data_IF_591687581229
#
_entry.id   IF_591687581229
#
_cell.length_a   1.000
_cell.length_b   1.000
_cell.length_c   1.000
_cell.angle_alpha   90.00
_cell.angle_beta   90.00
_cell.angle_gamma   90.00
#
_symmetry.space_group_name_H-M   'P 1'
#
loop_
_entity.id
_entity.type
_entity.pdbx_description
1 polymer ?
#
# COMPACT_ATOMS: atom_id res chain seq x y z
N UNK A 1 1.32 -42.25 -29.96
CA UNK A 1 0.27 -41.47 -29.81
C UNK A 1 0.29 -40.66 -28.55
N UNK A 2 0.69 -39.21 -29.00
CA UNK A 2 1.09 -38.42 -27.70
C UNK A 2 0.44 -37.04 -27.85
N UNK A 3 -0.53 -36.76 -26.66
CA UNK A 3 -1.39 -35.52 -26.74
C UNK A 3 -0.44 -34.41 -26.22
N UNK A 4 0.20 -33.66 -26.97
CA UNK A 4 0.65 -32.28 -26.37
C UNK A 4 -0.59 -31.72 -26.22
N UNK A 5 -0.66 -31.02 -25.22
CA UNK A 5 -1.44 -29.59 -24.92
C UNK A 5 -1.27 -28.52 -25.07
N UNK A 6 -1.64 -27.52 -25.98
CA UNK A 6 -1.23 -26.59 -26.41
C UNK A 6 -1.20 -25.29 -25.36
N UNK A 7 0.05 -24.80 -24.88
CA UNK A 7 -0.34 -23.51 -23.96
C UNK A 7 -1.13 -22.12 -24.79
N UNK A 8 -1.87 -22.40 -24.10
CA UNK A 8 -2.54 -20.78 -23.98
C UNK A 8 -1.84 -19.27 -23.51
N UNK A 9 -1.15 -18.97 -24.84
CA UNK A 9 -0.33 -17.67 -24.79
C UNK A 9 -1.60 -16.82 -24.20
N UNK A 10 -1.55 -16.29 -22.62
CA UNK A 10 -2.15 -15.09 -22.41
C UNK A 10 -1.16 -13.78 -22.81
N UNK A 11 -1.66 -12.63 -23.76
CA UNK A 11 -0.90 -11.97 -24.08
C UNK A 11 -1.19 -10.91 -23.09
N UNK A 12 -0.24 -10.45 -22.37
CA UNK A 12 -0.17 -9.39 -21.58
C UNK A 12 0.13 -8.48 -22.23
N UNK A 13 -1.06 -7.57 -21.69
CA UNK A 13 -0.66 -6.65 -22.58
C UNK A 13 0.01 -5.61 -22.15
N UNK A 14 1.48 -5.52 -22.56
CA UNK A 14 2.09 -4.64 -21.57
C UNK A 14 2.44 -3.56 -23.00
N UNK A 15 2.23 -2.92 -22.24
CA UNK A 15 1.87 -1.15 -23.89
C UNK A 15 3.56 -0.90 -23.82
N UNK A 16 4.54 -1.18 -23.18
CA UNK A 16 5.59 -0.76 -23.80
C UNK A 16 6.81 -1.93 -24.29
N UNK A 17 6.02 -2.28 -25.50
CA UNK A 17 6.70 -3.26 -26.07
C UNK A 17 7.45 -2.33 -27.22
N UNK A 18 6.49 -1.16 -27.32
CA UNK A 18 7.20 -0.04 -28.72
C UNK A 18 8.46 0.11 -28.42
N UNK A 19 9.04 -0.02 -27.54
CA UNK A 19 10.53 0.74 -26.76
C UNK A 19 11.14 -0.33 -26.11
N UNK A 20 11.79 -1.65 -27.06
CA UNK A 20 12.78 -2.90 -26.13
C UNK A 20 14.17 -2.17 -24.94
N UNK A 21 14.61 -1.09 -25.85
CA UNK A 21 15.62 -0.78 -25.45
C UNK A 21 15.46 0.38 -24.39
N UNK A 22 14.56 0.69 -23.96
CA UNK A 22 14.66 1.65 -22.89
C UNK A 22 14.14 1.17 -21.85
N UNK A 23 13.32 0.13 -21.52
CA UNK A 23 12.96 -0.80 -21.14
C UNK A 23 14.24 -1.52 -20.08
N UNK A 24 15.21 -2.29 -21.08
CA UNK A 24 16.31 -2.29 -20.33
C UNK A 24 17.21 -1.87 -19.69
N UNK A 25 17.26 -0.54 -19.61
CA UNK A 25 18.10 0.52 -18.97
C UNK A 25 17.44 0.87 -18.03
N UNK A 26 16.09 1.16 -17.35
CA UNK A 26 15.31 1.86 -16.91
C UNK A 26 14.27 1.12 -15.92
N UNK A 27 13.82 1.51 -14.96
CA UNK A 27 12.98 0.16 -14.15
C UNK A 27 11.70 1.26 -14.69
N UNK A 28 10.91 -0.25 -14.98
CA UNK A 28 9.17 1.27 -15.77
C UNK A 28 8.86 1.97 -14.39
N UNK A 29 8.83 1.78 -13.18
CA UNK A 29 8.59 3.15 -11.94
C UNK A 29 8.95 4.44 -12.34
N UNK A 30 10.49 4.38 -12.97
CA UNK A 30 11.27 5.27 -12.86
C UNK A 30 10.53 6.24 -14.60
N UNK A 31 9.86 5.50 -15.20
CA UNK A 31 9.87 6.00 -16.56
C UNK A 31 8.49 6.49 -16.22
N UNK A 32 7.30 5.95 -15.27
CA UNK A 32 6.21 6.42 -15.34
C UNK A 32 6.39 7.42 -14.32
N UNK A 33 7.27 7.71 -13.55
CA UNK A 33 7.43 9.45 -12.65
C UNK A 33 8.00 10.39 -13.14
N UNK A 34 8.81 10.10 -14.25
CA UNK A 34 9.47 10.64 -15.51
C UNK A 34 8.16 11.24 -16.50
N UNK A 35 7.07 10.37 -16.63
CA UNK A 35 5.91 10.31 -17.55
C UNK A 35 4.97 11.53 -16.43
N UNK A 36 5.12 10.84 -15.28
CA UNK A 36 4.10 11.82 -14.20
C UNK A 36 4.53 13.44 -14.26
N UNK A 37 5.99 13.79 -14.66
CA UNK A 37 6.62 15.14 -14.04
C UNK A 37 5.93 15.23 -15.32
N UNK A 38 6.67 15.08 -16.32
CA UNK A 38 6.27 16.02 -17.58
C UNK A 38 5.02 16.17 -17.93
N UNK A 39 3.90 15.36 -18.14
CA UNK A 39 2.66 15.93 -17.74
C UNK A 39 2.38 16.43 -16.50
N UNK A 40 2.56 16.51 -15.83
CA UNK A 40 2.49 17.36 -14.51
C UNK A 40 2.80 18.81 -14.78
N UNK A 41 4.02 18.78 -15.31
CA UNK A 41 4.64 20.52 -15.76
C UNK A 41 4.34 20.58 -16.89
N UNK A 42 3.71 20.11 -17.76
CA UNK A 42 2.35 20.38 -19.03
C UNK A 42 1.27 21.06 -18.33
N UNK A 43 0.61 20.39 -17.57
CA UNK A 43 -0.17 21.13 -17.14
C UNK A 43 -0.20 22.31 -16.26
N UNK A 44 0.96 22.56 -15.79
CA UNK A 44 1.64 24.11 -15.29
C UNK A 44 1.94 24.89 -15.72
N UNK A 45 2.18 24.36 -16.75
CA UNK A 45 2.64 25.28 -18.08
C UNK A 45 1.48 25.88 -18.57
N UNK A 46 0.69 25.31 -19.03
CA UNK A 46 -0.42 25.25 -19.81
C UNK A 46 -1.58 26.05 -19.76
N UNK A 47 -1.72 26.59 -17.74
CA UNK A 47 -2.52 26.67 -16.96
C UNK A 47 -2.15 28.23 -16.31
N UNK A 48 -2.41 29.26 -16.68
CA UNK A 48 -1.84 30.69 -16.03
C UNK A 48 -2.05 31.28 -14.59
N UNK A 49 -2.95 30.64 -13.99
CA UNK A 49 -3.82 30.17 -12.86
C UNK A 49 -4.01 29.31 -12.25
N UNK A 50 -2.98 28.54 -11.52
CA UNK A 50 -3.11 27.51 -11.19
C UNK A 50 -3.88 27.35 -9.74
N UNK A 51 -4.23 28.43 -8.85
CA UNK A 51 -4.99 28.18 -7.44
C UNK A 51 -6.26 27.77 -7.97
N UNK A 52 -7.11 28.23 -9.22
CA UNK A 52 -8.60 27.80 -9.64
C UNK A 52 -8.80 26.82 -9.86
N UNK A 53 -8.24 25.53 -10.05
CA UNK A 53 -8.31 24.36 -9.89
C UNK A 53 -7.42 23.26 -9.46
N UNK A 54 -8.41 22.91 -8.36
CA UNK A 54 -8.31 21.55 -7.57
C UNK A 54 -7.35 20.78 -8.08
N UNK A 55 -6.17 20.54 -7.88
CA UNK A 55 -5.12 19.11 -8.44
C UNK A 55 -6.06 18.09 -8.17
N UNK A 56 -6.84 17.39 -9.11
CA UNK A 56 -7.91 16.14 -8.88
C UNK A 56 -6.78 14.86 -8.01
N UNK A 57 -5.51 14.90 -8.17
CA UNK A 57 -5.39 13.58 -7.17
C UNK A 57 -4.45 14.76 -5.86
N UNK A 58 -5.71 14.80 -4.60
CA UNK A 58 -5.46 14.72 -3.65
C UNK A 58 -5.09 13.74 -3.08
N UNK A 59 -4.54 13.56 -1.89
CA UNK A 59 -4.36 12.19 -0.53
C UNK A 59 -5.16 11.68 -0.68
N UNK A 60 -6.81 12.27 -0.30
CA UNK A 60 -7.98 11.54 -0.41
C UNK A 60 -8.77 11.07 -1.18
N UNK A 61 -8.38 11.75 -2.41
CA UNK A 61 -8.59 11.38 -3.58
C UNK A 61 -8.01 10.21 -4.29
N UNK A 62 -6.89 9.90 -4.14
CA UNK A 62 -6.04 8.47 -3.83
C UNK A 62 -6.81 7.76 -3.20
N UNK A 63 -6.78 7.43 -1.71
CA UNK A 63 -7.26 6.95 -0.49
C UNK A 63 -8.36 6.31 -0.94
N UNK A 64 -9.38 7.19 -1.12
CA UNK A 64 -10.49 6.62 -1.67
C UNK A 64 -10.85 6.06 -3.15
N UNK A 65 -10.53 6.30 -4.00
CA UNK A 65 -10.66 6.21 -5.44
C UNK A 65 -10.01 5.00 -5.82
N UNK A 66 -8.63 5.59 -5.88
CA UNK A 66 -7.33 4.87 -6.55
C UNK A 66 -6.75 3.81 -5.88
N UNK A 67 -6.88 3.84 -4.22
CA UNK A 67 -5.59 2.81 -3.77
C UNK A 67 -6.82 1.55 -3.56
N UNK A 68 -8.22 1.61 -3.45
CA UNK A 68 -8.74 0.19 -3.42
C UNK A 68 -9.21 -0.41 -4.39
N UNK A 69 -9.36 -0.31 -5.68
CA UNK A 69 -9.33 -1.20 -6.70
C UNK A 69 -7.39 -1.43 -6.99
N UNK A 70 -6.52 -0.75 -6.92
CA UNK A 70 -5.22 -1.42 -6.84
C UNK A 70 -4.92 -2.25 -5.04
N UNK A 71 -5.56 -2.60 -4.72
CA UNK A 71 -5.23 -3.74 -3.17
C UNK A 71 -5.93 -4.66 -3.87
N UNK A 72 -7.65 -4.41 -4.52
CA UNK A 72 -8.17 -5.63 -4.57
C UNK A 72 -7.56 -6.03 -6.08
N UNK A 73 -7.00 -5.36 -7.01
CA UNK A 73 -6.69 -6.50 -7.87
C UNK A 73 -5.29 -7.66 -7.46
N UNK A 74 -4.32 -7.03 -6.74
CA UNK A 74 -3.13 -7.60 -5.83
C UNK A 74 -3.77 -9.17 -4.97
N UNK A 75 -5.20 -8.27 -4.23
CA UNK A 75 -5.57 -9.66 -3.13
C UNK A 75 -6.01 -10.62 -4.23
N UNK A 76 -7.08 -10.11 -5.10
CA UNK A 76 -7.16 -11.20 -5.79
C UNK A 76 -6.31 -12.07 -6.55
N UNK A 77 -5.29 -11.68 -6.67
CA UNK A 77 -4.67 -12.72 -7.29
C UNK A 77 -3.61 -13.22 -6.45
N UNK A 78 -3.58 -13.03 -5.45
CA UNK A 78 -2.72 -13.06 -4.64
C UNK A 78 -3.20 -15.26 -4.07
N UNK A 79 -2.19 -15.86 -3.65
CA UNK A 79 -2.16 -17.57 -3.79
C UNK A 79 -2.62 -17.52 -2.13
N UNK A 80 -3.96 -17.42 -1.77
CA UNK A 80 -4.27 -17.74 -0.49
C UNK A 80 -3.81 -18.80 -0.01
N UNK A 81 -3.67 -20.29 -0.09
CA UNK A 81 -3.03 -21.36 0.39
C UNK A 81 -1.66 -21.12 0.34
N UNK A 82 -0.85 -20.45 -0.40
CA UNK A 82 1.03 -20.96 -0.08
C UNK A 82 0.23 -19.37 1.09
N UNK A 83 0.23 -18.63 1.31
CA UNK A 83 -0.11 -16.99 1.75
C UNK A 83 -0.51 -17.61 3.05
N UNK A 84 -1.14 -18.49 3.37
CA UNK A 84 -1.91 -18.89 4.99
C UNK A 84 -0.61 -20.40 5.95
N UNK A 85 -0.23 -20.80 4.29
CA UNK A 85 1.02 -21.89 5.03
C UNK A 85 2.33 -20.94 5.61
N UNK A 86 2.39 -19.98 4.98
CA UNK A 86 3.49 -19.18 5.26
C UNK A 86 3.41 -17.94 6.30
N UNK A 87 2.11 -17.98 6.91
CA UNK A 87 1.53 -16.62 7.32
C UNK A 87 3.02 -15.99 8.71
N UNK A 88 2.85 -17.01 9.21
CA UNK A 88 4.13 -16.83 10.69
C UNK A 88 5.22 -16.39 10.20
N UNK A 89 5.91 -16.80 8.82
CA UNK A 89 7.02 -15.91 7.97
C UNK A 89 6.67 -14.65 7.46
N UNK A 90 6.01 -14.65 6.85
CA UNK A 90 5.47 -13.15 6.36
C UNK A 90 5.24 -12.18 7.32
N UNK A 91 4.78 -12.48 8.54
CA UNK A 91 4.12 -11.98 9.77
C UNK A 91 5.80 -10.91 10.66
N UNK A 92 6.50 -12.10 10.87
CA UNK A 92 7.79 -11.48 11.37
C UNK A 92 8.39 -10.75 10.46
N UNK A 93 8.50 -11.16 8.68
CA UNK A 93 9.20 -10.02 7.83
C UNK A 93 8.28 -8.73 7.97
N UNK A 94 7.38 -8.71 8.26
CA UNK A 94 6.27 -7.75 7.54
C UNK A 94 6.38 -6.79 9.26
N UNK A 95 6.81 -7.32 10.17
CA UNK A 95 6.24 -6.48 11.61
C UNK A 95 8.07 -6.07 12.08
N UNK A 96 8.52 -7.13 12.39
CA UNK A 96 10.41 -7.08 12.53
C UNK A 96 11.29 -6.51 11.76
N UNK A 97 10.79 -6.71 10.22
CA UNK A 97 11.33 -6.01 9.29
C UNK A 97 11.26 -5.07 8.90
N UNK A 98 10.03 -4.00 9.12
CA UNK A 98 9.81 -2.73 9.05
C UNK A 98 10.04 -1.70 10.26
N UNK A 99 10.15 -2.54 11.01
CA UNK A 99 10.49 -2.06 12.45
C UNK A 99 12.04 -1.62 12.23
N UNK A 100 12.95 -2.62 12.02
CA UNK A 100 14.32 -2.75 11.80
C UNK A 100 14.70 -1.98 10.62
N UNK A 101 13.94 -1.94 9.50
CA UNK A 101 13.89 -0.75 8.09
C UNK A 101 14.22 0.82 8.60
N UNK A 102 13.28 1.03 9.81
CA UNK A 102 12.66 2.38 9.99
C UNK A 102 13.52 2.73 11.09
N UNK A 103 14.53 1.84 12.06
CA UNK A 103 15.33 2.46 13.02
C UNK A 103 16.44 2.49 11.98
N UNK A 104 16.59 1.55 11.64
CA UNK A 104 18.04 1.71 10.75
C UNK A 104 18.14 2.89 10.21
N UNK A 105 16.67 3.23 9.03
CA UNK A 105 16.97 4.57 8.53
C UNK A 105 16.75 5.55 9.09
N UNK A 106 16.25 5.86 10.45
CA UNK A 106 15.62 6.97 11.03
C UNK A 106 16.93 7.27 12.39
N UNK A 107 17.91 6.07 13.01
CA UNK A 107 19.29 6.10 12.98
C UNK A 107 20.52 6.86 12.12
N UNK A 108 20.25 6.36 10.90
CA UNK A 108 21.29 6.85 9.81
C UNK A 108 20.86 8.41 9.25
N UNK A 109 19.85 8.67 9.82
CA UNK A 109 19.17 10.05 9.06
C UNK A 109 19.74 11.03 10.76
N UNK A 110 19.48 10.74 11.79
CA UNK A 110 19.98 10.97 12.76
C UNK A 110 21.19 11.44 13.14
N UNK A 111 22.30 10.00 12.64
CA UNK A 111 23.75 10.40 12.74
C UNK A 111 23.97 11.09 11.71
N UNK A 112 23.60 11.54 10.55
CA UNK A 112 23.84 12.43 9.19
C UNK A 112 23.47 13.65 9.83
N UNK A 113 22.43 13.77 10.39
CA UNK A 113 22.03 15.64 10.88
C UNK A 113 22.78 16.04 11.97
N UNK A 114 23.73 15.04 12.88
CA UNK A 114 24.96 15.19 13.64
C UNK A 114 25.96 15.90 13.05
N UNK A 115 26.32 15.31 11.93
CA UNK A 115 27.27 15.86 11.00
C UNK A 115 27.03 17.42 10.67
N UNK A 116 26.27 17.90 10.22
CA UNK A 116 25.81 19.39 10.08
C UNK A 116 25.89 19.32 8.74
N UNK A 117 25.68 18.35 7.87
CA UNK A 117 25.16 18.25 6.42
C UNK A 117 24.23 19.04 6.30
N UNK A 118 23.04 18.78 6.67
CA UNK A 118 21.43 19.32 6.87
C UNK A 118 21.34 20.97 6.77
N UNK A 119 22.45 21.43 6.94
CA UNK A 119 22.35 23.22 7.28
C UNK A 119 21.74 23.26 9.43
N UNK A 120 21.76 24.48 9.36
CA UNK A 120 22.01 24.71 10.58
C UNK A 120 20.41 24.84 11.49
N UNK A 121 19.67 24.11 10.78
CA UNK A 121 18.08 23.35 10.77
C UNK A 121 18.32 21.75 11.76
N UNK A 122 17.39 22.25 13.33
CA UNK A 122 17.52 21.28 14.20
C UNK A 122 16.43 20.67 13.57
N UNK A 123 15.83 18.97 13.28
CA UNK A 123 14.63 18.13 13.20
C UNK A 123 14.83 17.42 14.25
N UNK A 124 13.04 17.83 14.95
CA UNK A 124 13.00 17.02 15.79
C UNK A 124 12.89 15.49 15.78
N UNK A 125 13.50 14.53 16.54
CA UNK A 125 13.64 13.14 15.91
C UNK A 125 12.19 12.54 15.41
N UNK A 126 11.12 13.19 16.04
CA UNK A 126 10.00 12.55 15.37
C UNK A 126 9.59 12.80 13.93
N UNK A 127 9.82 14.05 13.50
CA UNK A 127 9.94 14.28 12.33
C UNK A 127 10.83 13.32 10.83
N UNK A 128 11.84 12.66 11.74
CA UNK A 128 12.98 11.93 11.09
C UNK A 128 12.88 10.54 11.27
N UNK A 129 12.15 10.16 12.21
CA UNK A 129 10.94 9.02 12.31
C UNK A 129 10.36 8.82 11.55
N UNK A 130 9.36 9.80 11.24
CA UNK A 130 8.54 9.92 10.24
C UNK A 130 8.58 9.63 8.79
N UNK A 131 9.30 10.43 8.34
CA UNK A 131 10.30 10.28 7.40
C UNK A 131 10.56 8.91 7.08
N UNK A 132 11.06 8.43 8.15
CA UNK A 132 11.74 7.30 7.90
C UNK A 132 10.75 5.73 7.94
N UNK A 133 9.94 5.73 8.35
CA UNK A 133 8.38 5.21 8.51
C UNK A 133 7.93 5.35 7.08
N UNK A 134 7.50 6.34 6.22
CA UNK A 134 7.21 6.41 5.30
C UNK A 134 8.07 5.79 3.58
N UNK A 135 9.40 6.19 4.31
CA UNK A 135 10.86 5.33 3.04
C UNK A 135 11.09 4.02 3.12
N UNK A 136 10.46 3.71 4.97
CA UNK A 136 11.24 2.14 4.39
C UNK A 136 9.54 1.44 4.29
N UNK A 137 8.32 2.05 3.36
CA UNK A 137 7.45 1.29 2.50
C UNK A 137 8.12 0.59 1.16
N UNK A 138 8.43 -0.73 1.12
CA UNK A 138 8.86 -0.93 -0.17
C UNK A 138 7.50 -1.31 -1.08
N UNK A 139 7.69 -0.87 -2.14
CA UNK A 139 6.39 -1.13 -3.04
C UNK A 139 6.83 -2.19 -3.86
N UNK A 140 6.33 -3.62 -3.51
CA UNK A 140 6.59 -4.35 -4.25
C UNK A 140 6.50 -4.53 -5.77
N UNK A 141 6.11 -3.55 -6.43
CA UNK A 141 5.51 -3.12 -7.79
C UNK A 141 6.70 -3.06 -8.58
N UNK A 142 7.29 -1.47 -7.87
CA UNK A 142 8.73 -1.27 -8.15
C UNK A 142 9.76 -2.23 -7.89
N UNK A 143 9.77 -2.90 -6.76
CA UNK A 143 10.78 -4.17 -6.66
C UNK A 143 10.56 -4.98 -7.98
N UNK A 144 9.29 -5.56 -7.75
CA UNK A 144 9.04 -6.75 -8.97
C UNK A 144 9.30 -6.31 -10.17
N UNK A 145 9.37 -5.16 -10.71
CA UNK A 145 9.49 -4.62 -12.44
C UNK A 145 10.84 -4.48 -12.30
N UNK A 146 12.18 -4.10 -11.03
CA UNK A 146 13.48 -4.51 -11.50
C UNK A 146 13.86 -5.97 -10.76
N UNK A 147 12.76 -6.51 -10.05
CA UNK A 147 13.45 -8.07 -10.17
C UNK A 147 12.17 -8.85 -10.62
N UNK A 148 12.86 -10.03 -11.39
CA UNK A 148 11.61 -10.78 -11.94
C UNK A 148 11.30 -11.97 -11.21
N UNK A 149 11.81 -12.10 -9.88
CA UNK A 149 11.45 -13.35 -8.85
C UNK A 149 11.45 -13.05 -7.52
N UNK A 150 10.72 -12.33 -7.00
CA UNK A 150 10.27 -11.98 -5.17
C UNK A 150 8.79 -12.11 -5.34
N UNK A 151 7.99 -13.02 -5.02
CA UNK A 151 6.75 -12.64 -4.59
C UNK A 151 6.10 -12.67 -3.09
N UNK A 152 6.94 -11.34 -2.76
CA UNK A 152 6.14 -10.96 -1.15
C UNK A 152 5.65 -9.36 -0.97
N UNK A 153 4.69 -9.19 -0.89
CA UNK A 153 3.59 -8.01 -1.06
C UNK A 153 3.91 -7.33 0.98
N UNK A 154 4.74 -6.35 0.77
CA UNK A 154 4.86 -5.96 2.03
C UNK A 154 4.52 -4.18 2.23
N UNK A 155 3.25 -3.89 1.49
CA UNK A 155 2.75 -2.60 1.62
C UNK A 155 2.48 -2.25 2.71
N UNK A 156 1.70 -3.22 3.32
CA UNK A 156 0.05 -3.23 4.44
C UNK A 156 0.84 -2.37 5.56
N UNK A 157 1.73 -3.03 6.30
CA UNK A 157 1.64 -2.18 8.02
C UNK A 157 2.97 -1.13 8.23
N UNK A 158 3.76 0.19 7.07
CA UNK A 158 3.92 0.91 7.01
C UNK A 158 3.11 2.08 7.09
N UNK A 159 2.40 2.08 6.02
CA UNK A 159 1.09 2.86 6.33
C UNK A 159 0.50 2.98 7.81
N UNK A 160 0.09 1.95 8.41
CA UNK A 160 -0.39 1.91 9.59
C UNK A 160 0.19 2.74 10.46
N UNK A 161 1.95 2.44 10.44
CA UNK A 161 2.62 2.86 11.63
C UNK A 161 3.14 4.48 11.41
N UNK A 162 2.92 4.83 9.44
CA UNK A 162 2.99 6.53 9.48
C UNK A 162 1.86 6.76 10.31
N UNK A 163 0.24 6.48 10.02
CA UNK A 163 -0.55 7.54 10.93
C UNK A 163 -0.11 6.91 12.32
N UNK A 164 0.22 6.03 13.14
CA UNK A 164 0.50 6.00 14.22
C UNK A 164 2.01 7.29 15.00
N UNK A 165 3.14 7.40 13.89
CA UNK A 165 3.60 8.43 14.19
C UNK A 165 3.14 9.72 13.55
N UNK A 166 2.21 9.82 12.95
CA UNK A 166 1.55 11.26 12.45
C UNK A 166 0.75 11.60 14.07
N UNK A 167 0.02 11.02 14.68
CA UNK A 167 -0.81 11.20 15.53
C UNK A 167 0.43 11.67 16.81
N UNK A 168 1.73 11.06 16.78
CA UNK A 168 2.26 11.57 18.17
C UNK A 168 3.14 12.48 17.83
N UNK A 169 3.45 13.01 16.53
CA UNK A 169 3.84 14.48 15.88
C UNK A 169 2.71 15.45 16.12
N UNK A 170 1.33 15.21 16.19
CA UNK A 170 0.73 15.84 16.56
C UNK A 170 0.65 16.09 18.28
N UNK A 171 0.39 15.08 19.05
CA UNK A 171 0.53 15.29 20.58
C UNK A 171 1.95 16.18 21.06
N UNK A 172 3.01 16.30 19.87
CA UNK A 172 3.65 16.82 20.54
C UNK A 172 5.27 16.23 21.67
N UNK A 173 6.50 16.65 21.06
CA UNK A 173 7.56 15.84 21.87
C UNK A 173 8.02 16.36 22.75
N UNK A 174 7.10 17.06 23.71
CA UNK A 174 7.41 17.37 25.36
C UNK A 174 6.66 16.80 26.42
N UNK A 175 5.47 16.09 25.29
CA UNK A 175 4.51 15.23 26.42
C UNK A 175 4.74 13.67 26.34
N UNK A 176 5.75 12.88 25.63
CA UNK A 176 5.77 12.07 25.10
C UNK A 176 6.25 11.43 26.40
N UNK A 177 5.50 10.37 27.01
CA UNK A 177 5.82 9.23 28.14
C UNK A 177 5.78 7.99 27.68
N UNK A 178 6.39 7.07 28.60
CA UNK A 178 6.43 5.92 28.12
C UNK A 178 5.08 5.34 27.64
N UNK A 179 3.89 5.54 28.35
CA UNK A 179 2.80 5.38 28.15
C UNK A 179 2.26 5.68 27.11
N UNK A 180 2.37 7.04 26.37
CA UNK A 180 2.56 7.07 24.94
C UNK A 180 2.56 6.29 23.90
N UNK A 181 3.79 5.09 24.39
CA UNK A 181 4.54 4.62 23.35
C UNK A 181 3.68 3.30 23.21
N UNK A 182 3.52 3.24 24.45
CA UNK A 182 2.79 1.69 24.63
C UNK A 182 1.31 1.95 24.56
N UNK A 183 0.50 2.98 24.59
CA UNK A 183 -1.06 3.44 23.81
C UNK A 183 -0.74 3.03 22.35
N UNK A 184 0.13 3.78 21.56
CA UNK A 184 0.62 3.53 20.09
C UNK A 184 0.85 1.95 19.95
N UNK A 185 1.38 1.16 20.41
CA UNK A 185 0.93 -0.49 20.12
C UNK A 185 -0.48 -0.94 20.19
N UNK A 186 -1.00 -0.51 21.49
CA UNK A 186 -1.90 -0.97 21.53
C UNK A 186 -2.69 -0.18 20.51
N UNK A 187 -3.20 0.99 19.54
CA UNK A 187 -4.25 1.51 18.67
C UNK A 187 -3.19 1.09 17.84
N UNK A 188 -2.29 0.55 17.53
CA UNK A 188 -1.99 -0.11 16.56
C UNK A 188 -2.34 -1.62 16.11
N UNK A 189 -2.43 -2.23 17.11
CA UNK A 189 -3.16 -3.62 17.30
C UNK A 189 -4.52 -3.59 17.03
N UNK A 190 -5.16 -2.49 17.44
CA UNK A 190 -6.42 -2.16 17.88
C UNK A 190 -7.10 -1.81 16.34
N UNK A 191 -6.39 -0.99 15.55
CA UNK A 191 -6.59 -0.59 14.08
C UNK A 191 -6.23 -1.71 13.17
N UNK A 192 -5.52 -2.55 13.51
CA UNK A 192 -5.11 -3.80 12.29
C UNK A 192 -6.57 -4.80 12.65
N UNK A 193 -6.35 -5.01 14.18
CA UNK A 193 -7.27 -6.33 14.03
C UNK A 193 -8.42 -6.07 13.68
N UNK A 194 -9.45 -4.26 14.04
CA UNK A 194 -10.77 -4.49 13.80
C UNK A 194 -11.13 -4.19 12.49
N UNK A 195 -9.90 -3.78 11.45
CA UNK A 195 -9.79 -3.55 10.28
C UNK A 195 -9.61 -5.25 9.85
N UNK A 196 -9.00 -6.40 9.69
CA UNK A 196 -9.43 -7.38 9.32
C UNK A 196 -10.66 -8.09 10.00
N UNK A 197 -10.92 -7.97 11.26
CA UNK A 197 -12.68 -8.41 11.26
C UNK A 197 -13.13 -7.66 10.77
N UNK A 198 -13.51 -5.91 10.46
CA UNK A 198 -14.68 -5.84 8.96
C UNK A 198 -14.10 -6.58 8.14
N UNK A 199 -13.01 -7.06 7.84
CA UNK A 199 -12.78 -7.70 6.38
C UNK A 199 -13.31 -8.97 6.64
N UNK A 200 -13.57 -9.59 7.67
CA UNK A 200 -13.87 -11.28 7.24
C UNK A 200 -15.78 -11.19 7.46
N UNK A 201 -15.90 -10.02 8.28
CA UNK A 201 -17.33 -9.64 8.08
C UNK A 201 -18.33 -9.71 7.20
N UNK A 202 -17.52 -8.90 6.17
CA UNK A 202 -17.77 -8.58 4.45
C UNK A 202 -17.23 -9.42 3.47
N UNK A 203 -16.07 -10.02 3.94
CA UNK A 203 -15.74 -11.69 3.03
C UNK A 203 -16.50 -12.86 3.09
N UNK A 204 -17.50 -12.88 4.19
CA UNK A 204 -18.51 -14.22 4.27
C UNK A 204 -19.76 -13.22 3.88
N UNK A 205 -19.91 -11.96 3.63
CA UNK A 205 -20.89 -11.86 3.22
C UNK A 205 -21.14 -11.83 2.02
N UNK A 206 -20.26 -11.44 1.28
CA UNK A 206 -19.68 -12.05 -0.56
C UNK A 206 -19.58 -13.19 -0.64
N UNK A 207 -19.37 -13.82 0.06
CA UNK A 207 -19.32 -15.14 -0.27
C UNK A 207 -20.79 -15.92 -0.38
N UNK A 208 -20.99 -15.53 0.90
CA UNK A 208 -23.15 -15.57 0.91
C UNK A 208 -23.66 -15.09 -0.42
N UNK A 209 -23.43 -13.91 -0.63
CA UNK A 209 -24.28 -13.40 -2.14
C UNK A 209 -23.88 -14.15 -3.33
N UNK A 210 -22.75 -14.57 -3.26
CA UNK A 210 -22.19 -15.11 -4.80
C UNK A 210 -22.72 -16.01 -4.66
N UNK A 211 -23.38 -17.23 -3.25
CA UNK A 211 -23.41 -18.41 -3.91
C UNK A 211 -25.04 -18.19 -4.48
N UNK A 212 -26.21 -17.17 -3.94
CA UNK A 212 -27.33 -16.65 -4.69
C UNK A 212 -27.16 -16.07 -5.87
N UNK A 213 -25.64 -15.50 -6.57
CA UNK A 213 -26.18 -15.60 -7.48
C UNK A 213 -25.42 -16.11 -9.10
N UNK A 214 -25.83 -17.71 -8.28
CA UNK A 214 -25.81 -18.73 -9.53
C UNK A 214 -26.02 -18.64 -11.34
N UNK A 215 -27.36 -18.01 -11.35
CA UNK A 215 -28.00 -17.40 -12.70
C UNK A 215 -27.48 -16.66 -13.44
N UNK A 216 -26.50 -15.94 -13.01
CA UNK A 216 -25.74 -14.80 -13.66
C UNK A 216 -24.57 -14.56 -13.20
N UNK A 217 -23.71 -15.46 -13.52
CA UNK A 217 -22.09 -15.66 -13.31
C UNK A 217 -21.45 -14.04 -14.02
N UNK A 218 -21.74 -13.44 -15.02
CA UNK A 218 -21.36 -12.09 -15.31
C UNK A 218 -20.94 -10.87 -14.03
N UNK A 219 -21.98 -11.07 -13.40
CA UNK A 219 -22.51 -10.36 -12.23
C UNK A 219 -21.29 -10.67 -11.30
N UNK A 220 -20.89 -11.75 -10.66
CA UNK A 220 -20.27 -12.15 -9.70
C UNK A 220 -18.95 -11.21 -9.32
N UNK A 221 -17.97 -10.39 -10.24
CA UNK A 221 -16.78 -9.74 -10.27
C UNK A 221 -17.22 -8.77 -9.70
N UNK A 222 -18.64 -8.09 -10.10
CA UNK A 222 -19.26 -6.47 -9.55
C UNK A 222 -19.17 -7.04 -8.28
N UNK A 223 -19.83 -7.57 -8.04
CA UNK A 223 -20.51 -7.74 -6.04
C UNK A 223 -18.90 -8.36 -5.91
N UNK A 224 -18.28 -8.81 -5.76
CA UNK A 224 -16.75 -8.77 -5.10
C UNK A 224 -16.02 -7.45 -5.08
N UNK A 225 -16.12 -7.01 -6.05
CA UNK A 225 -15.22 -5.50 -6.00
C UNK A 225 -16.41 -4.43 -5.14
N UNK A 226 -17.75 -4.25 -5.70
CA UNK A 226 -18.68 -3.44 -4.43
C UNK A 226 -18.56 -3.85 -3.21
N UNK A 227 -18.12 -4.93 -2.80
CA UNK A 227 -18.82 -5.89 -1.42
C UNK A 227 -17.47 -5.25 -0.74
N UNK A 228 -16.10 -5.95 -1.38
CA UNK A 228 -14.91 -5.30 -0.92
C UNK A 228 -14.47 -3.69 -1.07
N UNK A 229 -15.14 -2.87 -1.68
CA UNK A 229 -15.28 -1.64 -1.41
C UNK A 229 -15.74 -1.15 -0.29
N UNK A 230 -17.06 -1.57 0.09
CA UNK A 230 -17.94 -1.35 0.98
C UNK A 230 -16.76 -1.72 2.09
N UNK A 231 -16.15 -3.08 2.58
CA UNK A 231 -15.68 -3.30 3.64
C UNK A 231 -14.31 -2.12 4.01
N UNK A 232 -13.89 -2.26 2.65
CA UNK A 232 -12.93 -0.67 2.98
C UNK A 232 -13.68 0.61 3.61
N UNK A 233 -14.83 0.92 2.86
CA UNK A 233 -15.09 2.77 3.52
C UNK A 233 -15.88 2.40 5.13
N UNK A 234 -16.09 1.02 5.59
CA UNK A 234 -16.73 0.80 6.43
C UNK A 234 -15.84 0.64 7.74
N UNK A 235 -14.29 0.40 7.08
CA UNK A 235 -13.06 0.42 8.25
C UNK A 235 -13.06 1.80 8.50
N UNK A 236 -13.16 2.36 7.02
CA UNK A 236 -12.18 3.92 7.33
C UNK A 236 -12.92 4.42 7.86
N UNK A 237 -14.34 4.79 8.55
CA UNK A 237 -15.69 5.25 8.76
C UNK A 237 -15.73 5.21 10.25
N UNK A 238 -14.76 3.97 10.85
CA UNK A 238 -14.47 3.49 12.07
C UNK A 238 -13.01 3.92 13.03
N UNK A 239 -12.17 4.70 11.65
CA UNK A 239 -11.12 4.92 11.89
C UNK A 239 -10.26 3.80 11.95
N UNK A 240 -10.33 2.68 11.38
CA UNK A 240 -9.72 1.34 11.18
C UNK A 240 -8.94 1.39 9.66
N UNK A 241 -7.98 0.16 10.13
CA UNK A 241 -7.34 0.42 8.75
C UNK A 241 -8.35 -0.48 7.93
N UNK A 242 -8.75 0.62 6.87
CA UNK A 242 -9.67 0.08 5.56
C UNK A 242 -8.69 -0.85 4.42
N UNK A 243 -6.91 -1.15 4.53
CA UNK A 243 -6.59 -1.62 3.57
C UNK A 243 -6.38 -2.61 3.93
N UNK A 244 -6.92 -3.42 5.54
CA UNK A 244 -6.48 -4.93 6.00
C UNK A 244 -8.07 -5.09 5.87
N UNK A 245 -9.19 -4.30 5.77
CA UNK A 245 -10.18 -4.73 5.47
C UNK A 245 -10.54 -5.46 4.21
N UNK A 246 -10.19 -4.44 3.44
CA UNK A 246 -10.26 -4.97 1.58
C UNK A 246 -9.63 -6.55 1.58
N UNK A 247 -8.33 -6.46 1.94
CA UNK A 247 -7.69 -7.63 1.47
C UNK A 247 -8.17 -8.61 2.51
N UNK A 248 -8.30 -8.78 3.61
CA UNK A 248 -9.11 -9.75 4.26
C UNK A 248 -10.51 -10.10 3.81
N UNK A 249 -11.15 -9.28 3.13
CA UNK A 249 -12.48 -9.27 2.37
C UNK A 249 -12.21 -10.89 0.92
N UNK A 250 -11.25 -10.45 0.68
CA UNK A 250 -11.10 -11.27 -0.64
C UNK A 250 -10.11 -11.97 -0.21
N UNK A 251 -9.57 -12.56 1.19
CA UNK A 251 -8.65 -13.83 1.23
C UNK A 251 -10.12 -14.86 1.21
N UNK A 252 -11.06 -14.96 1.58
CA UNK A 252 -12.04 -15.45 2.22
C UNK A 252 -13.35 -15.98 0.71
#
# INVERSE_FOLDING_TARGET
MAYHPKRHNLERVDTFHMAPKLSNMFPESCLLIIMGLIIGGIFVAANPHPESQVSPLTADTFFLYMLPPIILDAGYFMPNRLFFDHLGTILVFAVIGTIWNVLTIGVSLYAVSLTGIFGMMEFPVLHILLFSSLISAVDPVAVLAVFEEIHVEEVLFILVLYHMFEGFSEIGENNLILMDIFSGLISFLLIALGGTLIGIIWGFLTAFVTRFTHQVRVIEPIFVFVMSFLAYLNAEMFHWSGILAITSAELL
#
